data_IF_586480605820
#
_entry.id   IF_586480605820
#
_cell.length_a   1.000
_cell.length_b   1.000
_cell.length_c   1.000
_cell.angle_alpha   90.00
_cell.angle_beta   90.00
_cell.angle_gamma   90.00
#
_symmetry.space_group_name_H-M   'P 1'
#
loop_
_entity.id
_entity.type
_entity.pdbx_description
1 polymer ?
#
# COMPACT_ATOMS: atom_id res chain seq x y z
N UNK A 1 -32.27 -1.06 28.24
CA UNK A 1 -31.99 -1.43 27.08
C UNK A 1 -30.81 -2.10 26.70
N UNK A 2 -30.57 -3.40 26.80
CA UNK A 2 -29.10 -4.14 27.07
C UNK A 2 -28.96 -3.87 25.22
N UNK A 3 -27.98 -3.61 24.52
CA UNK A 3 -27.04 -3.32 23.28
C UNK A 3 -26.37 -5.22 23.12
N UNK A 4 -27.66 -6.19 22.22
CA UNK A 4 -26.48 -7.43 22.27
C UNK A 4 -25.41 -6.95 21.29
N UNK A 5 -24.40 -6.81 21.84
CA UNK A 5 -23.18 -7.11 21.24
C UNK A 5 -22.24 -8.93 21.46
N UNK A 6 -22.06 -9.21 20.34
CA UNK A 6 -21.03 -10.91 20.86
C UNK A 6 -19.91 -10.13 20.75
N UNK A 7 -19.26 -10.39 22.29
CA UNK A 7 -17.70 -10.24 22.46
C UNK A 7 -17.73 -11.48 21.97
N UNK A 8 -16.48 -11.43 20.87
CA UNK A 8 -16.11 -12.53 20.26
C UNK A 8 -14.81 -12.51 21.28
N UNK A 9 -14.47 -13.42 22.31
CA UNK A 9 -13.26 -13.58 22.86
C UNK A 9 -12.38 -13.99 21.88
N UNK A 10 -11.78 -13.24 21.78
CA UNK A 10 -10.28 -13.75 20.42
C UNK A 10 -8.89 -14.03 21.34
N UNK A 11 -9.58 -15.19 22.59
CA UNK A 11 -7.96 -15.33 23.43
C UNK A 11 -7.03 -16.91 22.43
N UNK A 12 -7.25 -17.19 21.22
CA UNK A 12 -6.36 -18.06 21.09
C UNK A 12 -5.40 -17.48 19.91
N UNK A 13 -4.25 -17.16 20.17
CA UNK A 13 -3.26 -17.21 19.15
C UNK A 13 -3.43 -17.95 17.54
N UNK A 14 -3.98 -18.68 17.76
CA UNK A 14 -4.37 -19.83 16.30
C UNK A 14 -5.38 -19.57 15.66
N UNK A 15 -6.26 -19.35 16.36
CA UNK A 15 -7.58 -18.55 15.41
C UNK A 15 -7.35 -17.04 15.07
N UNK A 16 -6.44 -16.15 15.74
CA UNK A 16 -5.84 -15.17 15.12
C UNK A 16 -4.52 -15.01 14.26
N UNK A 17 -3.91 -16.29 13.82
CA UNK A 17 -2.97 -16.55 12.80
C UNK A 17 -4.04 -17.08 11.68
N UNK A 18 -4.87 -18.11 11.62
CA UNK A 18 -5.56 -18.64 10.74
C UNK A 18 -6.27 -17.30 10.12
N UNK A 19 -6.98 -16.58 11.25
CA UNK A 19 -7.98 -15.48 10.81
C UNK A 19 -6.85 -14.63 9.73
N UNK A 20 -5.60 -14.30 10.13
CA UNK A 20 -4.69 -13.46 9.12
C UNK A 20 -3.94 -14.18 7.93
N UNK A 21 -3.95 -15.44 8.21
CA UNK A 21 -3.82 -16.26 6.93
C UNK A 21 -4.54 -16.27 6.01
N UNK A 22 -6.20 -16.58 6.60
CA UNK A 22 -6.87 -16.77 5.25
C UNK A 22 -7.09 -15.67 5.11
N UNK A 23 -7.32 -14.72 5.68
CA UNK A 23 -7.34 -13.04 5.39
C UNK A 23 -6.28 -12.97 3.91
N UNK A 24 -4.82 -12.62 4.76
CA UNK A 24 -3.87 -12.66 3.63
C UNK A 24 -4.34 -13.36 2.15
N UNK A 25 -4.23 -14.66 2.30
CA UNK A 25 -4.43 -16.14 0.70
C UNK A 25 -6.00 -15.41 -0.10
N UNK A 26 -7.09 -14.74 0.77
CA UNK A 26 -8.54 -14.76 -0.21
C UNK A 26 -8.51 -13.20 -0.52
N UNK A 27 -7.34 -12.37 -0.27
CA UNK A 27 -7.62 -11.00 -0.53
C UNK A 27 -6.54 -10.60 -1.77
N UNK A 28 -5.91 -11.45 -2.54
CA UNK A 28 -5.12 -11.13 -4.01
C UNK A 28 -4.30 -9.88 -3.77
N UNK A 29 -4.63 -9.26 -2.94
CA UNK A 29 -4.00 -7.92 -1.92
C UNK A 29 -2.23 -7.50 -2.42
N UNK A 30 -1.38 -7.67 -3.33
CA UNK A 30 -0.38 -6.68 -3.13
C UNK A 30 0.13 -5.57 -2.76
N UNK A 31 0.77 -6.11 -2.03
CA UNK A 31 1.26 -4.73 -1.39
C UNK A 31 2.61 -4.01 -1.85
N UNK A 32 2.70 -3.02 -2.60
CA UNK A 32 4.00 -3.14 -3.11
C UNK A 32 4.66 -1.97 -2.36
N UNK A 33 5.77 -2.45 -2.39
CA UNK A 33 7.08 -1.71 -1.06
C UNK A 33 8.32 -1.02 -2.17
N UNK A 34 8.81 0.09 -1.32
CA UNK A 34 9.73 1.16 -2.09
C UNK A 34 10.60 1.39 -1.35
N UNK A 35 11.87 1.05 -1.28
CA UNK A 35 12.72 1.86 -0.21
C UNK A 35 13.78 2.36 -1.09
N UNK A 36 13.64 4.31 0.12
CA UNK A 36 14.25 5.10 -0.45
C UNK A 36 15.52 5.10 0.21
N UNK A 37 16.73 5.13 -0.05
CA UNK A 37 18.20 5.88 0.23
C UNK A 37 18.41 7.48 1.16
N UNK A 38 16.72 7.84 1.56
CA UNK A 38 17.22 8.95 1.98
C UNK A 38 15.65 9.46 2.67
N UNK A 39 15.87 9.41 4.08
CA UNK A 39 13.95 10.06 4.53
C UNK A 39 13.64 10.84 3.89
N UNK A 40 11.82 10.62 3.78
CA UNK A 40 11.69 11.48 3.41
C UNK A 40 10.56 12.86 3.77
N UNK A 41 9.96 13.17 3.69
CA UNK A 41 9.28 14.44 4.07
C UNK A 41 7.99 13.77 4.04
N UNK A 42 7.47 12.80 5.19
CA UNK A 42 5.90 12.24 5.51
C UNK A 42 4.94 13.29 4.71
N UNK A 43 4.92 14.50 4.76
CA UNK A 43 3.86 15.35 3.79
C UNK A 43 3.51 15.11 2.75
N UNK A 44 4.75 15.16 1.88
CA UNK A 44 4.66 14.30 0.66
C UNK A 44 4.53 13.16 -0.12
N UNK A 45 4.16 12.22 1.62
CA UNK A 45 3.45 10.66 0.59
C UNK A 45 2.24 10.30 1.09
N UNK A 46 2.22 10.74 0.17
CA UNK A 46 0.17 10.40 0.34
C UNK A 46 -0.11 10.48 -1.93
N UNK A 47 -1.39 9.96 -1.82
CA UNK A 47 -2.13 9.76 -2.92
C UNK A 47 -2.05 10.54 -4.17
N UNK A 48 -1.76 11.52 -3.83
CA UNK A 48 -1.03 12.60 -4.99
C UNK A 48 -0.21 12.13 -5.91
N UNK A 49 0.89 11.68 -5.24
CA UNK A 49 2.61 11.87 -5.29
C UNK A 49 2.62 10.44 -5.06
N UNK A 50 1.76 9.21 -5.33
CA UNK A 50 2.60 7.98 -5.07
C UNK A 50 1.00 7.43 -5.36
N UNK A 51 1.39 7.13 -6.72
CA UNK A 51 -0.32 6.29 -6.81
C UNK A 51 -0.18 4.74 -7.81
N UNK A 52 -1.16 3.51 -7.92
CA UNK A 52 -1.43 2.41 -8.53
C UNK A 52 -2.62 3.56 -9.49
N UNK A 53 -2.08 2.93 -10.66
CA UNK A 53 -3.17 2.92 -11.78
C UNK A 53 -3.00 1.25 -12.62
N UNK A 54 -3.95 0.79 -13.00
CA UNK A 54 -4.03 -0.13 -13.95
C UNK A 54 -4.35 0.04 -15.64
N UNK A 55 -3.86 -0.97 -16.43
CA UNK A 55 -3.62 -0.78 -17.84
C UNK A 55 -4.35 0.57 -18.68
N UNK A 56 -5.53 0.60 -17.95
CA UNK A 56 -6.44 1.69 -18.72
C UNK A 56 -5.95 2.98 -17.73
N UNK A 57 -4.97 3.29 -17.52
CA UNK A 57 -4.65 4.46 -16.66
C UNK A 57 -5.48 5.26 -15.74
N UNK A 58 -6.45 4.10 -15.30
CA UNK A 58 -7.32 4.57 -14.04
C UNK A 58 -6.79 4.44 -12.85
N UNK A 59 -6.95 5.27 -11.86
CA UNK A 59 -6.21 4.81 -10.29
C UNK A 59 -6.98 4.20 -9.37
N UNK A 60 -6.20 3.63 -8.49
CA UNK A 60 -7.03 2.70 -7.68
C UNK A 60 -7.27 3.69 -6.59
N UNK A 61 -7.69 3.05 -5.73
CA UNK A 61 -7.90 3.91 -4.49
C UNK A 61 -6.63 2.64 -3.75
N UNK A 62 -5.92 3.88 -2.60
CA UNK A 62 -5.14 2.60 -2.02
C UNK A 62 -4.73 3.72 -0.82
N UNK A 63 -4.71 2.67 0.36
CA UNK A 63 -4.22 3.09 1.53
C UNK A 63 -2.33 3.08 1.55
N UNK A 64 -1.85 4.44 1.63
CA UNK A 64 -0.38 4.53 1.72
C UNK A 64 0.12 4.45 3.32
N UNK A 65 1.00 3.93 3.70
CA UNK A 65 2.03 4.07 4.70
C UNK A 65 3.56 4.43 4.72
N UNK A 66 4.16 5.24 5.58
CA UNK A 66 5.35 5.42 5.52
C UNK A 66 6.00 4.76 6.62
N UNK A 67 7.06 4.15 6.57
CA UNK A 67 8.02 3.86 7.45
C UNK A 67 9.20 4.61 7.54
N UNK A 68 9.51 5.64 8.15
CA UNK A 68 10.44 6.90 8.47
C UNK A 68 11.89 5.63 9.39
N UNK A 69 11.77 4.94 9.60
CA UNK A 69 13.00 4.32 10.31
C UNK A 69 13.49 3.25 9.25
N UNK A 70 13.03 3.04 8.36
CA UNK A 70 13.43 1.98 7.00
C UNK A 70 13.20 2.96 6.13
N UNK A 71 12.99 4.06 6.08
CA UNK A 71 12.69 4.69 4.60
C UNK A 71 12.11 4.16 3.42
N UNK A 72 10.98 3.32 3.99
CA UNK A 72 10.34 2.06 2.90
C UNK A 72 8.67 2.94 2.65
N UNK A 73 8.49 3.01 1.70
CA UNK A 73 6.58 2.83 1.85
C UNK A 73 5.98 2.21 1.30
N UNK A 74 4.86 1.94 1.67
CA UNK A 74 4.09 0.91 1.36
C UNK A 74 2.58 1.39 0.97
N UNK A 75 2.04 0.66 -0.08
CA UNK A 75 1.18 1.26 -1.46
C UNK A 75 0.42 0.11 -0.92
N UNK A 76 -1.02 0.45 -0.66
CA UNK A 76 -1.82 -0.94 -0.54
C UNK A 76 -3.19 -0.92 -1.06
N UNK A 77 -3.44 -1.35 -2.84
CA UNK A 77 -4.73 -0.82 -3.20
C UNK A 77 -5.74 -0.99 -2.16
N UNK A 78 -6.81 -0.81 -2.75
CA UNK A 78 -8.04 -1.41 -1.48
C UNK A 78 -9.17 -2.20 -2.76
N UNK A 79 -8.81 -2.40 -4.13
CA UNK A 79 -9.18 -3.11 -4.78
C UNK A 79 -8.39 -4.13 -5.04
N UNK A 80 -9.19 -5.74 -5.14
CA UNK A 80 -8.59 -6.82 -5.94
C UNK A 80 -7.46 -6.72 -7.01
N UNK A 81 -6.59 -7.45 -7.46
CA UNK A 81 -5.89 -6.95 -8.79
C UNK A 81 -6.17 -8.37 -9.35
N UNK A 82 -6.39 -7.87 -10.52
CA UNK A 82 -6.88 -8.57 -11.68
C UNK A 82 -5.59 -9.22 -12.37
N UNK A 83 -6.22 -10.67 -12.58
CA UNK A 83 -4.66 -11.42 -13.11
C UNK A 83 -4.64 -11.68 -14.71
N UNK A 84 -5.34 -10.52 -15.38
CA UNK A 84 -5.80 -9.87 -16.93
C UNK A 84 -4.57 -8.99 -16.93
N UNK A 85 -4.77 -8.34 -15.92
CA UNK A 85 -4.33 -6.65 -16.35
C UNK A 85 -2.35 -6.44 -15.69
N UNK A 86 -2.47 -5.33 -16.52
CA UNK A 86 -1.05 -4.43 -15.81
C UNK A 86 -1.35 -3.29 -14.92
N UNK A 87 -0.71 -3.58 -13.67
CA UNK A 87 -0.63 -2.46 -12.90
C UNK A 87 0.97 -1.46 -12.35
N UNK A 88 0.44 -0.34 -12.42
CA UNK A 88 1.46 0.73 -12.51
C UNK A 88 2.22 1.01 -11.09
N UNK A 89 2.85 1.52 -10.38
CA UNK A 89 3.16 2.49 -9.24
C UNK A 89 3.75 3.27 -9.95
N UNK A 90 3.03 4.74 -9.57
CA UNK A 90 3.55 6.08 -10.03
C UNK A 90 4.18 6.53 -8.54
N UNK A 91 5.29 6.81 -8.91
CA UNK A 91 6.06 8.27 -7.92
C UNK A 91 6.48 9.06 -8.56
N UNK A 92 5.95 10.15 -8.40
CA UNK A 92 5.99 11.54 -8.92
C UNK A 92 7.30 12.56 -8.19
N UNK A 93 7.42 13.52 -8.94
CA UNK A 93 8.80 14.21 -8.62
C UNK A 93 8.21 14.95 -7.77
N UNK A 94 7.40 15.33 -6.99
CA UNK A 94 6.92 16.08 -5.95
C UNK A 94 6.75 15.19 -4.45
N UNK A 95 7.83 13.65 -4.87
CA UNK A 95 7.66 13.49 -3.51
C UNK A 95 9.67 14.01 -2.90
N UNK A 96 9.02 14.22 -1.80
CA UNK A 96 10.03 15.17 -1.04
C UNK A 96 11.10 14.24 -0.07
N UNK A 97 12.59 14.68 0.14
CA UNK A 97 13.34 14.13 1.29
C UNK A 97 12.88 15.04 2.05
N UNK A 98 13.24 14.69 3.41
CA UNK A 98 13.44 15.10 4.68
C UNK A 98 13.75 16.75 4.56
N UNK A 99 14.75 16.86 3.80
CA UNK A 99 15.57 17.92 3.47
C UNK A 99 15.14 18.95 2.66
N UNK A 100 13.91 18.69 1.67
CA UNK A 100 13.16 19.57 0.62
C UNK A 100 14.18 19.58 -0.06
N UNK A 101 14.93 18.06 -1.29
CA UNK A 101 15.09 18.13 -2.37
C UNK A 101 13.82 17.02 -2.82
N UNK A 102 13.19 17.17 -3.71
CA UNK A 102 12.34 16.29 -4.82
C UNK A 102 13.22 15.38 -5.52
N UNK A 103 12.63 14.39 -6.08
CA UNK A 103 13.14 13.51 -6.49
C UNK A 103 13.35 13.76 -8.13
N UNK A 104 13.95 13.05 -8.71
CA UNK A 104 15.31 13.86 -10.00
C UNK A 104 13.93 13.37 -11.18
N UNK A 105 13.77 12.56 -11.45
CA UNK A 105 12.75 11.99 -12.09
C UNK A 105 11.74 11.07 -11.47
N UNK A 106 9.97 11.13 -12.23
CA UNK A 106 8.91 10.00 -11.43
C UNK A 106 10.22 8.82 -11.67
N UNK A 107 9.09 8.11 -10.92
CA UNK A 107 9.80 6.22 -10.75
C UNK A 107 8.35 6.05 -10.87
N UNK A 108 8.72 4.62 -12.10
CA UNK A 108 7.36 3.70 -12.12
C UNK A 108 7.84 2.15 -12.69
N UNK A 109 6.72 1.67 -11.67
CA UNK A 109 7.29 -0.04 -11.47
C UNK A 109 5.51 -0.65 -12.13
N UNK A 110 6.23 -1.49 -12.63
CA UNK A 110 4.78 -2.48 -13.30
C UNK A 110 4.90 -3.50 -12.78
N UNK A 111 3.65 -4.15 -12.93
CA UNK A 111 3.13 -5.73 -12.02
C UNK A 111 2.02 -5.93 -12.65
N UNK A 112 2.39 -7.43 -13.05
CA UNK A 112 0.97 -8.55 -13.24
C UNK A 112 1.39 -9.31 -12.61
N UNK A 113 -0.43 -9.72 -12.20
CA UNK A 113 -0.51 -11.32 -11.54
C UNK A 113 -0.53 -11.97 -12.11
N UNK A 114 0.58 -13.01 -11.31
CA UNK A 114 1.45 -14.28 -12.65
C UNK A 114 0.37 -15.60 -11.88
#
# INVERSE_FOLDING_TARGET
MASNYLEIETNSEDLQRKIRQDIRFRTNMFVWKVKFNSPLNPKTVNNVNLFVTNQSQMMLRSSIRYDAANNTIEVEPLEPYSSTETYTLNVTTKVQSKGGKNLRTPIQIKFKMG
#
